data_IF_340400344081
#
_entry.id   IF_340400344081
#
_cell.length_a   1.000
_cell.length_b   1.000
_cell.length_c   1.000
_cell.angle_alpha   90.00
_cell.angle_beta   90.00
_cell.angle_gamma   90.00
#
_symmetry.space_group_name_H-M   'P 1'
#
loop_
_entity.id
_entity.type
_entity.pdbx_description
1 polymer ?
#
# COMPACT_ATOMS: atom_id res chain seq x y z
N UNK A 1 -26.07 6.10 -27.04
CA UNK A 1 -25.21 7.02 -26.80
C UNK A 1 -23.87 6.75 -26.69
N UNK A 2 -23.25 7.66 -27.08
CA UNK A 2 -21.37 7.61 -27.33
C UNK A 2 -21.11 7.30 -25.51
N UNK A 3 -20.36 6.23 -25.40
CA UNK A 3 -19.19 6.06 -23.97
C UNK A 3 -18.05 5.80 -24.30
N UNK A 4 -17.73 5.37 -23.48
CA UNK A 4 -15.88 5.24 -23.80
C UNK A 4 -15.13 4.33 -22.41
N UNK A 5 -13.98 3.62 -22.53
CA UNK A 5 -13.08 3.06 -22.28
C UNK A 5 -11.48 3.41 -22.09
N UNK A 6 -11.07 3.39 -20.90
CA UNK A 6 -9.53 3.14 -21.46
C UNK A 6 -8.68 1.98 -21.82
N UNK A 7 -8.23 1.97 -22.65
CA UNK A 7 -6.61 0.54 -23.12
C UNK A 7 -6.34 1.38 -23.71
N UNK A 8 -4.61 0.48 -23.69
CA UNK A 8 -3.48 0.71 -23.72
C UNK A 8 -3.08 1.93 -24.33
N UNK A 9 -3.77 3.00 -23.11
CA UNK A 9 -3.19 4.40 -23.21
C UNK A 9 -3.75 5.58 -23.81
N UNK A 10 -5.35 4.78 -24.41
CA UNK A 10 -6.08 5.24 -25.75
C UNK A 10 -7.60 5.98 -25.43
N UNK A 11 -8.18 6.27 -25.27
CA UNK A 11 -10.06 6.54 -24.70
C UNK A 11 -10.01 6.01 -26.51
N UNK A 12 -10.57 4.45 -26.19
CA UNK A 12 -11.69 3.79 -27.20
C UNK A 12 -13.27 4.28 -26.79
N UNK A 13 -13.61 4.72 -27.76
CA UNK A 13 -15.15 5.61 -27.63
C UNK A 13 -16.00 3.96 -27.86
N UNK A 14 -16.99 4.03 -27.62
CA UNK A 14 -17.96 3.05 -28.66
C UNK A 14 -20.10 3.32 -28.23
N UNK A 15 -20.50 3.11 -28.91
CA UNK A 15 -22.15 3.33 -28.80
C UNK A 15 -22.74 2.37 -28.02
N UNK A 16 -23.46 2.93 -27.16
CA UNK A 16 -24.28 2.21 -26.65
C UNK A 16 -25.76 1.84 -26.73
N UNK A 17 -26.45 0.98 -26.92
CA UNK A 17 -27.88 0.32 -27.55
C UNK A 17 -29.07 2.10 -26.87
N UNK A 18 -29.85 2.15 -27.72
CA UNK A 18 -30.09 3.17 -27.52
C UNK A 18 -31.70 3.16 -26.74
N UNK A 19 -31.94 2.19 -26.53
CA UNK A 19 -33.18 1.40 -25.29
C UNK A 19 -32.09 1.19 -23.77
N UNK A 20 -31.01 1.03 -23.95
CA UNK A 20 -29.85 1.29 -22.57
C UNK A 20 -30.58 2.34 -21.51
N UNK A 21 -30.23 2.04 -20.23
CA UNK A 21 -30.04 2.86 -19.51
C UNK A 21 -29.02 2.97 -18.80
N UNK A 22 -28.12 4.22 -18.87
CA UNK A 22 -26.73 4.15 -18.25
C UNK A 22 -27.11 4.70 -16.70
N UNK A 23 -26.78 3.59 -16.12
CA UNK A 23 -26.60 3.76 -14.64
C UNK A 23 -25.45 4.89 -13.78
N UNK A 24 -23.85 4.19 -14.77
CA UNK A 24 -22.87 4.99 -14.19
C UNK A 24 -21.90 4.92 -15.26
N UNK A 25 -21.09 6.18 -15.89
CA UNK A 25 -20.60 6.10 -17.01
C UNK A 25 -19.78 6.96 -16.93
N UNK A 26 -19.36 8.33 -15.81
CA UNK A 26 -18.76 9.44 -16.11
C UNK A 26 -17.46 9.38 -15.75
N UNK A 27 -16.62 10.69 -16.70
CA UNK A 27 -15.62 10.66 -16.45
C UNK A 27 -15.21 10.90 -15.09
N UNK A 28 -14.18 10.11 -14.23
CA UNK A 28 -13.98 10.36 -12.92
C UNK A 28 -13.22 11.86 -12.63
N UNK A 29 -13.89 13.05 -12.02
CA UNK A 29 -13.42 14.07 -11.88
C UNK A 29 -12.15 13.54 -11.09
N UNK A 30 -10.93 13.95 -11.57
CA UNK A 30 -9.53 13.67 -10.12
C UNK A 30 -9.66 14.30 -9.39
N UNK A 31 -9.49 14.33 -8.00
CA UNK A 31 -9.46 14.86 -7.02
C UNK A 31 -7.86 15.91 -7.05
N UNK A 32 -7.87 17.07 -6.58
CA UNK A 32 -7.21 18.60 -7.19
C UNK A 32 -5.44 17.58 -6.16
N UNK A 33 -4.88 17.95 -6.90
CA UNK A 33 -3.54 17.37 -6.04
C UNK A 33 -2.99 18.21 -4.62
N UNK A 34 -2.46 18.00 -3.96
CA UNK A 34 -1.86 19.01 -3.34
C UNK A 34 -0.50 19.98 -3.73
N UNK A 35 -0.55 20.86 -3.68
CA UNK A 35 0.14 21.61 -4.35
C UNK A 35 2.02 21.70 -3.63
N UNK A 36 1.99 20.90 -2.33
CA UNK A 36 3.22 21.12 -2.39
C UNK A 36 3.28 19.59 -1.45
N UNK A 37 3.32 18.31 -1.96
CA UNK A 37 3.57 16.93 -1.38
C UNK A 37 4.56 16.76 -0.53
N UNK A 38 5.63 17.55 -0.34
CA UNK A 38 6.76 17.37 0.21
C UNK A 38 6.20 17.97 1.28
N UNK A 39 6.06 19.34 1.45
CA UNK A 39 4.79 19.74 2.78
C UNK A 39 4.05 18.75 3.48
N UNK A 40 3.24 18.47 2.66
CA UNK A 40 2.18 17.24 3.05
C UNK A 40 2.81 16.17 3.57
N UNK A 41 3.89 15.47 3.46
CA UNK A 41 4.49 14.80 4.21
C UNK A 41 4.70 15.30 5.17
N UNK A 42 5.67 16.09 5.75
CA UNK A 42 6.07 16.54 6.52
C UNK A 42 4.46 17.04 7.85
N UNK A 43 4.15 17.54 7.06
CA UNK A 43 2.29 17.80 7.70
C UNK A 43 1.84 16.43 8.44
N UNK A 44 1.79 15.36 8.04
CA UNK A 44 1.32 14.17 8.34
C UNK A 44 2.17 13.37 9.37
N UNK A 45 3.50 13.68 9.27
CA UNK A 45 4.65 13.10 9.82
C UNK A 45 4.73 14.50 11.42
N UNK A 46 4.45 15.69 11.04
CA UNK A 46 4.21 16.42 12.66
C UNK A 46 2.88 15.92 13.59
N UNK A 47 2.01 15.20 13.03
CA UNK A 47 0.30 14.85 13.36
C UNK A 47 0.18 13.19 13.02
N UNK A 48 1.01 12.19 13.48
CA UNK A 48 0.82 10.96 13.36
C UNK A 48 -0.91 10.33 14.03
N UNK A 49 -1.46 9.71 13.38
CA UNK A 49 -2.89 9.42 14.03
C UNK A 49 -2.58 8.58 14.80
N UNK A 50 -3.00 7.88 16.12
CA UNK A 50 -2.70 7.22 16.83
C UNK A 50 -1.26 6.45 17.67
N UNK A 51 -0.33 7.06 16.78
CA UNK A 51 1.22 7.10 16.68
C UNK A 51 1.83 8.23 17.52
N UNK A 52 3.12 7.79 17.95
CA UNK A 52 3.98 8.92 18.33
C UNK A 52 4.73 9.49 17.28
N UNK A 53 5.44 10.37 17.13
CA UNK A 53 6.48 11.07 15.73
C UNK A 53 7.51 10.38 15.69
N UNK A 54 8.14 10.12 14.69
CA UNK A 54 9.04 9.10 14.18
C UNK A 54 10.64 9.85 14.70
N UNK A 55 10.80 11.02 15.40
CA UNK A 55 11.69 11.20 16.39
C UNK A 55 11.41 10.84 17.92
N UNK A 56 10.27 10.48 18.04
CA UNK A 56 10.17 9.85 19.64
C UNK A 56 9.82 8.71 19.32
N UNK A 57 9.57 7.59 18.47
CA UNK A 57 10.02 6.42 18.23
C UNK A 57 11.40 5.78 18.48
N UNK A 58 12.65 6.77 17.55
CA UNK A 58 13.37 6.49 17.65
C UNK A 58 14.14 6.70 18.99
N UNK A 59 15.09 5.28 19.22
CA UNK A 59 16.11 5.67 20.72
C UNK A 59 17.47 5.63 20.25
N UNK A 60 18.31 6.43 20.88
CA UNK A 60 19.82 5.83 20.61
C UNK A 60 20.46 4.78 21.04
N UNK A 61 21.05 4.04 19.68
CA UNK A 61 21.24 2.93 19.40
C UNK A 61 20.25 1.91 19.11
N UNK A 62 19.70 2.38 18.81
CA UNK A 62 18.16 1.07 18.06
C UNK A 62 18.61 1.13 16.38
N UNK A 63 17.96 0.19 15.93
CA UNK A 63 18.09 0.13 14.50
C UNK A 63 16.71 -0.28 13.92
N UNK A 64 16.59 0.68 12.76
CA UNK A 64 16.19 0.89 12.05
C UNK A 64 15.72 0.03 11.00
N UNK A 65 14.29 0.16 10.35
CA UNK A 65 13.50 -0.95 9.13
C UNK A 65 12.87 -0.16 8.19
N UNK A 66 12.84 0.47 7.30
CA UNK A 66 12.03 1.44 6.06
C UNK A 66 11.64 0.09 5.61
N UNK A 67 10.16 0.02 5.61
CA UNK A 67 9.43 -0.80 4.39
C UNK A 67 9.12 0.00 3.49
N UNK A 68 9.07 -0.56 2.11
CA UNK A 68 8.86 0.66 0.70
C UNK A 68 8.02 -0.78 -0.04
N UNK A 69 7.17 0.38 -0.69
CA UNK A 69 6.38 -0.74 -2.10
C UNK A 69 7.34 -1.02 -3.00
N UNK A 70 7.04 -1.91 -4.05
CA UNK A 70 8.19 -2.14 -5.51
C UNK A 70 7.56 -1.11 -6.33
N UNK A 71 8.13 -1.36 -7.69
CA UNK A 71 7.54 -0.65 -9.06
C UNK A 71 6.16 -1.00 -9.31
N UNK A 72 5.30 -1.93 -8.86
CA UNK A 72 3.99 -2.21 -9.50
C UNK A 72 2.60 -1.43 -8.62
N UNK A 73 3.64 -0.54 -7.76
CA UNK A 73 2.95 0.55 -6.55
C UNK A 73 3.16 1.68 -7.52
N UNK A 74 2.19 2.67 -7.67
CA UNK A 74 2.68 4.10 -8.13
C UNK A 74 2.95 5.28 -7.16
N UNK A 75 3.39 4.71 -5.44
CA UNK A 75 3.77 5.33 -4.16
C UNK A 75 5.36 6.53 -4.53
N UNK A 76 4.79 7.68 -4.41
CA UNK A 76 6.09 7.85 -4.79
C UNK A 76 6.75 8.29 -3.71
N UNK A 77 7.61 7.30 -3.24
CA UNK A 77 7.82 6.95 -1.77
C UNK A 77 9.67 7.81 -1.85
N UNK A 78 9.87 8.11 -3.11
CA UNK A 78 11.65 9.68 -2.66
C UNK A 78 10.48 10.53 -1.59
N UNK A 79 9.60 10.97 -2.01
CA UNK A 79 9.30 12.04 -1.23
C UNK A 79 9.11 11.94 0.15
N UNK A 80 8.43 10.69 1.02
CA UNK A 80 8.65 10.39 2.57
C UNK A 80 9.90 10.14 3.19
N UNK A 81 11.06 9.63 1.91
CA UNK A 81 12.72 9.22 2.52
C UNK A 81 13.74 10.50 2.89
N UNK A 82 13.45 11.34 2.36
CA UNK A 82 13.97 12.38 3.39
C UNK A 82 13.90 12.67 4.38
N UNK A 83 12.43 13.05 4.60
CA UNK A 83 11.63 13.44 5.93
C UNK A 83 11.56 12.07 7.15
N UNK A 84 11.53 10.86 6.55
CA UNK A 84 11.87 10.06 7.34
C UNK A 84 13.08 9.62 7.92
N UNK A 85 13.73 9.94 7.22
CA UNK A 85 15.69 9.83 7.38
C UNK A 85 15.88 10.54 8.53
N UNK A 86 15.45 12.27 8.10
CA UNK A 86 15.88 13.13 9.20
C UNK A 86 15.30 12.72 10.27
N UNK A 87 14.14 12.12 10.24
CA UNK A 87 13.53 12.52 11.52
C UNK A 87 14.40 11.07 12.45
N UNK A 88 14.49 10.20 11.75
CA UNK A 88 15.31 8.67 12.61
C UNK A 88 16.48 9.32 12.88
N UNK A 89 17.21 10.03 11.85
CA UNK A 89 18.58 10.85 12.82
C UNK A 89 18.57 11.56 13.76
N UNK A 90 17.41 12.43 13.74
CA UNK A 90 17.26 13.68 14.58
C UNK A 90 16.49 12.63 16.04
N UNK A 91 16.57 11.53 16.07
CA UNK A 91 15.38 10.58 17.18
C UNK A 91 17.25 10.59 17.52
N UNK A 92 17.99 9.84 17.07
CA UNK A 92 19.56 9.32 17.20
C UNK A 92 19.95 8.44 16.74
N UNK A 93 19.10 7.66 15.54
CA UNK A 93 19.42 6.65 14.49
C UNK A 93 20.15 7.03 13.58
N UNK A 94 21.44 6.82 13.30
CA UNK A 94 22.73 7.53 12.05
C UNK A 94 21.85 6.43 11.18
N UNK A 95 22.11 6.62 9.80
CA UNK A 95 22.41 6.03 8.19
C UNK A 95 22.65 4.27 8.43
N UNK A 96 23.90 4.51 9.20
CA UNK A 96 24.63 3.22 9.08
C UNK A 96 23.75 2.15 10.13
N UNK A 97 22.85 2.41 11.00
CA UNK A 97 21.53 1.65 11.50
C UNK A 97 20.35 2.06 10.72
N UNK A 98 20.17 2.03 9.53
CA UNK A 98 18.93 1.80 9.08
C UNK A 98 19.41 1.43 8.17
N UNK A 99 18.31 0.33 7.91
CA UNK A 99 17.91 -0.41 6.30
C UNK A 99 16.83 -0.33 5.95
N UNK A 100 17.16 -0.49 4.57
CA UNK A 100 15.18 0.09 3.43
C UNK A 100 15.14 -1.67 2.78
N UNK A 101 13.83 -1.93 3.12
CA UNK A 101 13.53 -3.50 2.51
C UNK A 101 12.67 -2.88 1.59
N UNK A 102 12.53 -3.08 0.06
CA UNK A 102 11.71 -3.26 -0.30
C UNK A 102 10.78 -4.85 -0.64
N UNK A 103 9.33 -4.28 -0.14
CA UNK A 103 7.96 -5.36 0.16
C UNK A 103 7.92 -5.63 -0.98
N UNK A 104 8.28 -6.87 -1.66
CA UNK A 104 7.84 -7.22 -3.16
C UNK A 104 6.71 -8.08 -2.75
N UNK A 105 6.76 -8.74 -1.63
CA UNK A 105 5.45 -9.82 -1.67
C UNK A 105 5.90 -10.75 -2.27
N UNK A 106 5.73 -11.31 -3.16
CA UNK A 106 5.62 -12.50 -4.39
C UNK A 106 5.93 -12.12 -5.58
N UNK A 107 6.08 -10.85 -5.70
CA UNK A 107 7.15 -10.33 -7.28
C UNK A 107 7.74 -10.34 -7.44
N UNK A 108 8.54 -10.43 -8.59
CA UNK A 108 10.25 -9.97 -9.16
C UNK A 108 10.42 -8.51 -8.42
N UNK A 109 11.62 -8.69 -7.43
CA UNK A 109 12.79 -7.49 -6.60
C UNK A 109 12.54 -6.57 -8.23
N UNK A 110 12.61 -5.42 -7.66
CA UNK A 110 13.27 -4.36 -8.90
C UNK A 110 14.91 -3.93 -9.17
N UNK A 111 14.99 -3.60 -10.07
CA UNK A 111 16.64 -3.59 -10.36
C UNK A 111 16.80 -2.47 -9.80
N UNK A 112 18.61 -1.96 -9.76
CA UNK A 112 19.18 -1.37 -9.04
C UNK A 112 18.32 0.33 -9.68
N UNK A 113 18.31 0.10 -10.61
CA UNK A 113 17.71 1.49 -11.47
C UNK A 113 15.85 1.93 -10.53
N UNK A 114 15.61 0.87 -10.74
CA UNK A 114 14.03 0.51 -9.69
C UNK A 114 13.66 1.17 -8.74
N UNK A 115 15.28 0.63 -7.87
CA UNK A 115 15.27 0.79 -6.59
C UNK A 115 15.83 2.31 -6.51
N UNK A 116 16.47 3.27 -7.06
CA UNK A 116 16.93 4.38 -7.18
C UNK A 116 15.86 5.52 -7.62
N UNK A 117 14.99 4.70 -8.59
CA UNK A 117 13.83 5.53 -9.12
C UNK A 117 12.76 5.54 -8.00
N UNK A 118 12.16 4.34 -7.12
CA UNK A 118 11.48 4.34 -6.00
C UNK A 118 11.82 4.94 -4.92
N UNK A 119 12.83 5.24 -4.52
CA UNK A 119 13.34 5.79 -3.30
C UNK A 119 14.04 7.65 -3.07
N UNK A 120 14.57 7.57 -4.48
CA UNK A 120 14.99 8.81 -4.79
C UNK A 120 16.62 8.59 -4.43
N UNK A 121 17.03 9.17 -5.54
CA UNK A 121 18.79 8.66 -5.77
C UNK A 121 19.50 9.38 -4.08
N UNK A 122 19.36 10.65 -3.82
CA UNK A 122 19.68 10.68 -2.01
C UNK A 122 19.78 9.76 -0.90
N UNK A 123 18.50 9.50 -1.06
CA UNK A 123 17.93 8.42 -0.01
C UNK A 123 18.87 7.13 -0.13
N UNK A 124 18.99 6.28 -1.45
CA UNK A 124 18.99 5.23 -2.17
C UNK A 124 20.98 5.01 -1.90
N UNK A 125 21.66 6.29 -2.06
CA UNK A 125 22.80 6.75 -1.52
C UNK A 125 23.58 6.71 -0.38
N UNK A 126 22.47 7.34 0.94
CA UNK A 126 22.88 7.33 1.82
C UNK A 126 22.69 5.72 2.65
N UNK A 127 21.94 5.19 2.29
CA UNK A 127 21.41 3.86 2.87
C UNK A 127 22.71 2.61 2.16
N UNK A 128 22.88 2.57 1.06
CA UNK A 128 23.78 1.56 0.19
C UNK A 128 24.55 1.53 1.11
N UNK A 129 24.94 0.14 1.27
CA UNK A 129 24.54 -1.46 0.51
C UNK A 129 23.25 -1.72 1.59
N UNK A 130 22.63 -1.10 2.42
CA UNK A 130 21.58 -1.66 3.01
C UNK A 130 20.12 -1.08 2.56
N UNK A 131 20.04 -1.46 1.01
CA UNK A 131 19.19 -1.28 0.57
C UNK A 131 18.53 -2.62 -0.38
N UNK A 132 17.70 -3.49 0.08
CA UNK A 132 17.41 -4.96 -0.04
C UNK A 132 16.28 -5.02 -0.60
N UNK A 133 15.90 -6.31 -1.67
CA UNK A 133 14.51 -6.51 -1.64
C UNK A 133 14.34 -7.71 -1.06
N UNK A 134 12.96 -8.13 -0.37
CA UNK A 134 12.30 -9.07 0.28
C UNK A 134 12.42 -10.23 -0.70
N UNK A 135 12.77 -11.23 -0.06
CA UNK A 135 12.04 -12.86 -0.45
C UNK A 135 11.30 -13.35 0.09
N UNK A 136 10.13 -13.89 -0.92
CA UNK A 136 9.43 -14.37 -0.14
C UNK A 136 9.37 -16.33 0.04
N UNK A 137 10.51 -16.57 -0.38
CA UNK A 137 10.92 -18.15 -0.91
C UNK A 137 12.17 -18.51 0.31
N UNK A 138 12.63 -17.19 0.50
CA UNK A 138 13.62 -17.58 1.16
C UNK A 138 13.76 -17.84 2.57
N UNK A 139 14.39 -18.84 3.16
CA UNK A 139 14.76 -19.96 4.34
C UNK A 139 15.24 -18.67 5.41
N UNK A 140 15.49 -18.20 5.38
CA UNK A 140 16.00 -16.80 6.40
C UNK A 140 14.60 -16.16 6.76
N UNK A 141 13.58 -16.32 6.41
CA UNK A 141 12.47 -15.68 6.81
C UNK A 141 12.07 -16.30 8.66
N UNK A 142 11.54 -15.50 9.47
CA UNK A 142 11.73 -16.19 10.67
C UNK A 142 10.47 -16.13 11.28
N UNK A 143 9.90 -17.00 11.79
CA UNK A 143 8.71 -16.67 12.66
C UNK A 143 8.30 -15.95 13.60
N UNK A 144 7.07 -14.74 13.84
CA UNK A 144 7.08 -13.69 15.04
C UNK A 144 5.56 -14.26 15.54
N UNK A 145 5.46 -15.68 15.72
CA UNK A 145 4.14 -16.12 16.25
C UNK A 145 3.02 -16.54 15.62
N UNK A 146 1.89 -16.65 16.04
CA UNK A 146 0.66 -17.22 15.30
C UNK A 146 -0.57 -16.10 15.69
N UNK A 147 -1.00 -16.12 14.87
CA UNK A 147 -2.87 -15.18 14.65
C UNK A 147 -3.35 -15.92 15.93
N UNK A 148 -4.14 -14.87 16.13
CA UNK A 148 -5.74 -15.10 16.97
C UNK A 148 -6.11 -16.60 16.27
N UNK A 149 -6.46 -16.56 14.89
CA UNK A 149 -6.82 -17.79 14.34
C UNK A 149 -5.88 -18.74 13.64
N UNK A 150 -4.63 -18.57 14.21
CA UNK A 150 -4.07 -19.89 14.45
C UNK A 150 -3.04 -19.94 13.76
N UNK A 151 -2.88 -18.90 12.21
CA UNK A 151 -2.03 -19.11 11.08
C UNK A 151 -0.62 -18.80 11.82
N UNK A 152 0.34 -19.91 11.73
CA UNK A 152 2.01 -19.32 11.36
C UNK A 152 2.15 -18.49 10.86
N UNK A 153 2.80 -17.32 11.17
CA UNK A 153 3.20 -16.03 10.51
C UNK A 153 4.84 -15.87 10.57
N UNK A 154 5.63 -15.90 9.30
CA UNK A 154 6.80 -15.39 9.18
C UNK A 154 7.31 -14.68 8.51
N UNK A 155 8.30 -13.80 8.73
CA UNK A 155 8.57 -12.49 8.10
C UNK A 155 10.18 -12.37 7.70
N UNK A 156 10.39 -11.10 7.17
CA UNK A 156 11.33 -10.96 7.09
C UNK A 156 12.55 -10.57 8.05
N UNK A 157 13.57 -11.33 8.57
CA UNK A 157 14.23 -10.82 9.57
C UNK A 157 14.50 -9.74 10.05
N UNK A 158 15.15 -8.85 9.14
CA UNK A 158 15.61 -7.22 9.23
C UNK A 158 14.01 -6.78 10.11
N UNK A 159 13.05 -6.40 9.37
CA UNK A 159 12.31 -6.36 10.09
C UNK A 159 11.58 -7.02 11.31
N UNK A 160 11.68 -8.25 11.54
CA UNK A 160 11.69 -8.98 12.96
C UNK A 160 12.80 -8.40 14.33
N UNK A 161 13.90 -8.53 14.06
CA UNK A 161 15.05 -8.05 14.92
C UNK A 161 15.41 -6.38 14.88
N UNK A 162 14.01 -5.31 13.78
CA UNK A 162 14.47 -4.10 13.98
C UNK A 162 13.52 -3.54 15.46
N UNK A 163 14.19 -2.08 15.67
CA UNK A 163 13.56 -1.67 17.42
C UNK A 163 12.48 -1.05 16.56
N UNK A 164 12.48 -0.46 15.59
CA UNK A 164 11.76 0.71 14.70
C UNK A 164 11.31 0.48 13.34
N UNK A 165 10.06 -0.14 12.95
CA UNK A 165 9.76 -0.67 11.78
C UNK A 165 8.63 0.43 11.15
N UNK A 166 9.10 0.85 10.28
CA UNK A 166 8.59 2.29 9.53
C UNK A 166 8.19 2.00 7.81
N UNK A 167 6.39 2.11 7.71
CA UNK A 167 6.21 1.62 6.43
C UNK A 167 5.69 2.88 5.12
N UNK A 168 6.11 2.61 4.08
CA UNK A 168 5.88 3.81 3.22
C UNK A 168 4.92 2.91 1.74
N UNK A 169 3.76 3.75 2.00
CA UNK A 169 3.14 2.62 0.70
C UNK A 169 2.14 3.49 0.03
N UNK A 170 0.81 3.37 -0.30
CA UNK A 170 -0.30 4.02 -0.98
C UNK A 170 -1.56 3.70 -0.39
N UNK A 171 -2.63 4.01 -0.37
CA UNK A 171 -4.05 3.71 0.16
C UNK A 171 -4.95 3.62 -1.39
N UNK A 172 -5.29 2.51 -1.94
CA UNK A 172 -5.88 2.80 -2.83
C UNK A 172 -7.19 1.29 -2.85
N UNK A 173 -8.31 1.61 -3.45
CA UNK A 173 -9.34 0.21 -3.63
C UNK A 173 -8.68 -1.22 -4.01
N UNK A 174 -9.01 -2.25 -3.30
CA UNK A 174 -8.55 -3.72 -3.59
C UNK A 174 -9.28 -4.87 -3.11
N UNK A 175 -9.68 -5.36 -4.64
CA UNK A 175 -10.37 -6.48 -4.60
C UNK A 175 -11.14 -7.71 -3.38
N UNK A 176 -9.55 -7.65 -2.43
CA UNK A 176 -9.70 -8.68 -1.39
C UNK A 176 -9.82 -8.06 -0.22
N UNK A 177 -8.48 -7.59 -0.21
CA UNK A 177 -9.10 -6.34 1.27
C UNK A 177 -9.46 -5.79 1.66
N UNK A 178 -10.48 -5.18 0.49
CA UNK A 178 -11.18 -3.83 0.58
C UNK A 178 -10.36 -2.78 0.08
N UNK A 179 -8.94 -2.68 0.69
CA UNK A 179 -8.26 -1.55 0.17
C UNK A 179 -7.06 -1.70 0.40
N UNK A 180 -5.85 -1.55 -0.24
CA UNK A 180 -4.36 -1.47 -0.46
C UNK A 180 -3.63 -0.57 0.77
N UNK A 181 -2.36 -0.77 0.82
CA UNK A 181 -2.19 0.31 1.81
C UNK A 181 -2.02 -0.43 3.48
N UNK A 182 -1.92 0.53 4.39
CA UNK A 182 -2.15 -0.17 5.55
C UNK A 182 -0.99 -1.36 6.23
N UNK A 183 -1.99 -2.13 6.66
CA UNK A 183 -0.82 -3.24 6.91
C UNK A 183 -0.25 -4.58 6.00
N UNK A 184 -0.50 -3.63 4.24
CA UNK A 184 -0.11 -4.56 3.28
C UNK A 184 1.20 -5.06 3.16
N UNK A 185 1.55 -3.41 3.89
CA UNK A 185 3.02 -3.07 3.67
C UNK A 185 4.02 -4.19 4.20
N UNK A 186 2.75 -5.42 5.53
CA UNK A 186 3.76 -6.51 5.89
C UNK A 186 3.16 -7.51 5.77
N UNK A 187 1.92 -7.90 5.61
CA UNK A 187 0.73 -8.73 4.75
C UNK A 187 0.34 -8.68 3.32
N UNK A 188 0.82 -8.65 2.14
CA UNK A 188 2.10 -9.61 2.07
C UNK A 188 3.34 -9.20 1.93
N UNK A 189 3.50 -7.77 2.04
CA UNK A 189 4.78 -7.46 1.71
C UNK A 189 6.21 -8.06 1.80
N UNK A 190 6.05 -8.36 2.76
CA UNK A 190 7.33 -9.00 4.09
C UNK A 190 7.62 -10.25 4.28
N UNK A 191 6.21 -10.73 4.17
CA UNK A 191 5.86 -12.56 4.82
C UNK A 191 6.56 -13.34 4.03
N UNK A 192 6.97 -14.38 4.18
CA UNK A 192 7.05 -15.46 4.19
C UNK A 192 6.16 -16.65 2.90
N UNK A 193 6.37 -17.44 1.83
CA UNK A 193 5.46 -17.69 1.22
C UNK A 193 4.07 -18.46 1.54
N UNK A 194 4.68 -19.05 1.93
CA UNK A 194 4.11 -19.96 3.30
C UNK A 194 2.82 -18.68 4.24
N UNK A 195 3.19 -18.31 4.38
CA UNK A 195 2.05 -17.18 5.49
C UNK A 195 0.90 -16.37 4.49
N UNK A 196 1.78 -16.04 3.11
CA UNK A 196 1.07 -15.49 1.95
C UNK A 196 0.17 -16.47 1.68
N UNK A 197 0.49 -17.92 1.40
CA UNK A 197 -0.36 -18.75 0.84
C UNK A 197 -1.51 -19.01 1.94
N UNK A 198 -1.55 -19.38 2.81
CA UNK A 198 -2.17 -19.60 4.06
C UNK A 198 -3.34 -18.26 4.42
N UNK A 199 -2.89 -17.38 5.02
CA UNK A 199 -3.71 -16.21 4.54
C UNK A 199 -4.71 -16.29 3.62
N UNK A 200 -3.95 -15.84 2.67
CA UNK A 200 -4.85 -15.58 1.00
C UNK A 200 -5.84 -17.01 0.54
N UNK A 201 -5.70 -18.12 0.83
CA UNK A 201 -6.17 -19.29 0.60
C UNK A 201 -7.53 -19.60 2.15
N UNK A 202 -6.70 -18.84 3.17
CA UNK A 202 -8.13 -19.07 4.03
C UNK A 202 -8.89 -18.30 3.58
N UNK A 203 -8.76 -17.03 3.55
CA UNK A 203 -9.55 -15.91 3.49
C UNK A 203 -10.22 -15.56 2.28
N UNK A 204 -9.68 -15.79 0.92
CA UNK A 204 -10.40 -15.22 -0.06
C UNK A 204 -11.64 -16.02 -0.42
N UNK A 205 -12.22 -16.93 -0.19
CA UNK A 205 -13.51 -17.59 -0.08
C UNK A 205 -14.39 -16.88 1.02
N UNK A 206 -13.82 -16.23 1.90
CA UNK A 206 -14.72 -15.39 3.37
C UNK A 206 -15.66 -14.62 2.00
N UNK A 207 -17.04 -14.67 2.72
CA UNK A 207 -18.34 -13.90 1.99
C UNK A 207 -18.13 -12.41 2.05
N UNK A 208 -16.93 -11.88 2.87
CA UNK A 208 -17.14 -10.49 3.26
C UNK A 208 -15.68 -10.28 2.27
N UNK A 209 -14.92 -10.86 1.96
CA UNK A 209 -13.68 -10.56 1.29
C UNK A 209 -13.94 -10.09 -0.03
N UNK A 210 -14.22 -8.69 0.22
CA UNK A 210 -14.69 -8.14 -1.13
C UNK A 210 -13.91 -6.43 -1.22
N UNK A 211 -13.84 -5.56 -2.32
CA UNK A 211 -13.33 -4.26 -2.84
C UNK A 211 -14.77 -3.18 -1.59
N UNK A 212 -13.90 -2.17 -1.06
CA UNK A 212 -14.88 -1.37 -0.58
C UNK A 212 -15.00 -2.00 1.01
N UNK A 213 -14.86 -3.39 1.64
CA UNK A 213 -15.01 -3.82 2.89
C UNK A 213 -14.20 -4.31 3.85
N UNK A 214 -14.06 -3.47 5.29
CA UNK A 214 -12.79 -3.58 5.81
C UNK A 214 -13.67 -4.36 7.41
N UNK A 215 -14.95 -4.40 7.67
CA UNK A 215 -15.34 -4.35 8.66
C UNK A 215 -16.10 -6.43 8.36
N UNK A 216 -15.31 -6.90 9.12
CA UNK A 216 -15.79 -8.28 8.87
C UNK A 216 -15.32 -8.77 7.75
N UNK A 217 -14.28 -8.28 7.21
CA UNK A 217 -13.00 -8.72 6.34
C UNK A 217 -11.94 -9.14 6.64
N UNK A 218 -12.41 -10.97 6.95
CA UNK A 218 -11.17 -11.32 7.95
C UNK A 218 -9.40 -11.16 7.13
N UNK A 219 -9.74 -11.31 5.52
CA UNK A 219 -8.52 -11.05 4.89
C UNK A 219 -7.44 -9.85 5.51
N UNK A 220 -8.61 -8.99 5.48
CA UNK A 220 -7.64 -7.55 6.42
C UNK A 220 -7.66 -7.36 7.50
N UNK A 221 -8.68 -7.85 8.47
CA UNK A 221 -8.51 -8.00 9.77
C UNK A 221 -7.38 -8.89 10.23
N UNK A 222 -6.96 -9.85 9.42
CA UNK A 222 -5.89 -10.58 9.86
C UNK A 222 -4.70 -9.93 9.54
N UNK A 223 -4.39 -9.74 8.61
CA UNK A 223 -3.16 -8.33 7.71
C UNK A 223 -2.96 -7.49 9.04
N UNK A 224 -3.98 -6.80 9.64
CA UNK A 224 -3.56 -5.70 10.29
C UNK A 224 -3.36 -6.68 12.02
N UNK A 225 -3.88 -7.87 12.10
CA UNK A 225 -3.23 -8.24 13.22
C UNK A 225 -1.39 -8.72 13.04
N UNK A 226 -1.24 -8.96 11.98
CA UNK A 226 0.09 -9.32 11.60
C UNK A 226 1.00 -8.35 11.35
N UNK A 227 0.49 -7.26 10.92
CA UNK A 227 1.08 -6.13 11.02
C UNK A 227 1.69 -5.40 12.57
N UNK A 228 0.59 -5.83 13.29
CA UNK A 228 0.77 -5.16 14.84
C UNK A 228 2.18 -5.71 15.37
N UNK A 229 1.76 -7.27 15.08
CA UNK A 229 2.92 -8.69 15.30
C UNK A 229 4.30 -8.76 14.96
N UNK A 230 4.35 -7.85 13.74
CA UNK A 230 5.84 -8.01 13.16
C UNK A 230 6.34 -6.00 13.43
N UNK A 231 5.36 -5.71 14.72
CA UNK A 231 5.83 -4.25 15.09
C UNK A 231 5.83 -3.55 14.45
N UNK A 232 5.14 -3.18 13.63
CA UNK A 232 5.14 -2.00 12.59
C UNK A 232 4.79 -0.57 13.38
N UNK A 233 5.24 0.34 13.77
CA UNK A 233 5.65 1.60 14.52
C UNK A 233 5.02 2.77 13.50
N UNK A 234 4.82 3.05 12.41
CA UNK A 234 4.08 4.08 11.68
C UNK A 234 4.65 3.57 10.46
N UNK A 235 3.03 3.65 9.59
CA UNK A 235 2.90 3.89 8.27
C UNK A 235 2.91 5.02 7.95
N UNK A 236 3.04 4.87 6.53
CA UNK A 236 2.48 6.60 5.99
C UNK A 236 1.90 5.94 4.46
N UNK A 237 0.55 6.42 3.98
CA UNK A 237 0.09 6.09 2.73
C UNK A 237 0.01 7.44 2.41
N UNK A 238 -0.04 7.76 1.10
CA UNK A 238 -0.16 8.39 0.06
C UNK A 238 -1.41 7.70 -0.52
N UNK A 239 -2.48 9.07 -0.56
CA UNK A 239 -3.54 8.66 -1.51
C UNK A 239 -2.83 9.17 -2.92
N UNK A 240 -3.32 9.14 -3.97
CA UNK A 240 -3.25 9.54 -5.54
C UNK A 240 -4.53 9.66 -5.98
N UNK A 241 -4.45 10.62 -6.89
CA UNK A 241 -5.84 11.09 -7.58
C UNK A 241 -5.27 9.85 -9.33
N UNK A 242 -6.37 9.96 -10.15
CA UNK A 242 -6.59 9.75 -11.35
C UNK A 242 -5.34 9.95 -12.32
N UNK A 243 -4.72 10.95 -11.90
CA UNK A 243 -3.34 10.73 -12.58
C UNK A 243 -2.12 10.43 -12.67
N UNK A 244 -2.36 9.92 -10.71
CA UNK A 244 -1.18 9.44 -9.84
C UNK A 244 -0.22 10.50 -9.29
N UNK A 245 -1.13 11.77 -9.24
CA UNK A 245 -0.68 13.26 -8.52
C UNK A 245 -0.69 12.62 -6.91
N UNK A 246 -0.39 13.25 -6.14
CA UNK A 246 -0.41 13.20 -4.36
C UNK A 246 -1.78 13.80 -4.46
N UNK A 247 -2.60 13.74 -3.79
CA UNK A 247 -3.89 14.65 -3.35
C UNK A 247 -3.84 14.21 -1.45
N UNK A 248 -3.19 13.74 -1.36
CA UNK A 248 -3.20 13.85 0.60
C UNK A 248 -2.22 12.82 0.92
N UNK A 249 -1.60 12.63 2.40
CA UNK A 249 -0.95 11.73 3.06
C UNK A 249 -0.88 11.38 4.44
N UNK A 250 -1.15 10.04 4.85
CA UNK A 250 -1.80 9.59 6.23
C UNK A 250 -0.47 9.60 6.38
N UNK A 251 -0.30 9.89 8.10
CA UNK A 251 0.96 8.72 8.87
C UNK A 251 0.56 8.86 10.03
N UNK A 252 0.58 7.31 10.67
CA UNK A 252 0.31 6.37 12.08
C UNK A 252 0.09 5.30 12.28
N UNK A 253 -0.42 4.90 13.92
CA UNK A 253 -0.81 3.65 13.44
C UNK A 253 -1.38 3.15 12.29
N UNK A 254 -1.15 1.73 11.97
CA UNK A 254 -1.01 1.01 10.60
C UNK A 254 -2.94 0.75 10.58
N UNK A 255 -3.46 0.88 11.82
CA UNK A 255 -4.88 1.00 11.16
C UNK A 255 -5.77 2.38 11.46
N UNK A 256 -5.41 2.97 12.48
CA UNK A 256 -5.59 4.16 12.88
C UNK A 256 -5.78 5.02 11.58
N UNK A 257 -4.57 5.35 11.01
CA UNK A 257 -4.11 5.63 10.00
C UNK A 257 -4.77 5.59 8.72
N UNK A 258 -4.61 4.42 8.36
CA UNK A 258 -5.61 3.76 7.49
C UNK A 258 -7.08 4.08 7.44
N UNK A 259 -7.60 3.90 8.64
CA UNK A 259 -8.02 4.39 8.50
C UNK A 259 -8.85 5.84 7.82
N UNK A 260 -8.30 6.48 8.40
CA UNK A 260 -8.27 7.89 7.98
C UNK A 260 -8.05 8.38 6.16
N UNK A 261 -7.08 7.16 5.96
CA UNK A 261 -6.96 7.04 4.81
C UNK A 261 -7.97 6.14 3.76
N UNK A 262 -8.42 5.64 4.62
CA UNK A 262 -10.01 4.78 3.63
C UNK A 262 -10.89 5.84 3.60
N UNK A 263 -11.18 6.30 4.26
CA UNK A 263 -11.83 7.15 4.84
C UNK A 263 -11.93 8.49 3.50
N UNK A 264 -10.81 8.69 3.37
CA UNK A 264 -10.99 9.73 1.74
C UNK A 264 -10.87 8.89 0.19
N UNK A 265 -10.30 7.98 0.81
CA UNK A 265 -9.94 6.98 -0.52
C UNK A 265 -11.83 6.81 -0.88
N UNK A 266 -12.73 6.41 -0.11
CA UNK A 266 -14.22 5.80 -0.50
C UNK A 266 -14.42 7.17 -1.27
N UNK A 267 -14.51 8.62 -0.66
CA UNK A 267 -14.74 10.18 -0.89
C UNK A 267 -14.35 10.20 -2.20
N UNK A 268 -13.81 9.90 -2.92
CA UNK A 268 -12.70 10.06 -3.99
C UNK A 268 -13.31 9.30 -5.35
N UNK A 269 -12.97 7.89 -4.77
CA UNK A 269 -13.26 6.68 -5.55
C UNK A 269 -14.24 6.34 -5.97
N UNK A 270 -15.59 6.15 -4.81
CA UNK A 270 -16.72 5.58 -4.67
C UNK A 270 -17.65 5.63 -5.70
N UNK A 271 -18.41 5.49 -6.41
CA UNK A 271 -19.52 5.53 -7.41
C UNK A 271 -20.64 4.89 -6.37
N UNK A 272 -22.00 6.05 -6.46
CA UNK A 272 -23.11 5.12 -6.40
C UNK A 272 -24.10 5.04 -7.67
N UNK A 273 -24.02 3.57 -7.61
CA UNK A 273 -24.97 3.09 -8.46
C UNK A 273 -26.61 3.08 -8.03
N UNK A 274 -27.20 3.69 -8.96
CA UNK A 274 -28.62 2.89 -7.94
C UNK A 274 -29.28 1.69 -7.80
N UNK A 275 -28.48 0.69 -8.55
CA UNK A 275 -29.21 -0.46 -8.99
C UNK A 275 -28.19 -1.58 -9.68
N UNK A 276 -28.04 -2.71 -9.40
CA UNK A 276 -27.47 -3.93 -9.87
C UNK A 276 -27.84 -3.09 -11.50
N UNK A 277 -27.16 -3.17 -12.48
CA UNK A 277 -27.17 -3.41 -13.51
C UNK A 277 -27.00 -4.46 -14.76
N UNK A 278 -27.74 -4.52 -15.53
CA UNK A 278 -28.19 -5.66 -16.74
C UNK A 278 -26.60 -5.80 -17.08
N UNK A 279 -25.98 -5.10 -16.91
CA UNK A 279 -24.43 -5.69 -18.40
C UNK A 279 -23.55 -3.98 -17.15
N UNK A 280 -22.24 -4.70 -17.28
CA UNK A 280 -21.43 -3.44 -16.84
C UNK A 280 -19.77 -3.92 -17.56
N UNK A 281 -19.67 -2.58 -18.21
CA UNK A 281 -18.56 -3.00 -19.30
C UNK A 281 -17.21 -2.62 -18.39
N UNK A 282 -16.24 -2.54 -18.15
CA UNK A 282 -15.12 -2.34 -17.37
C UNK A 282 -13.78 -2.53 -18.12
N UNK A 283 -13.30 -1.59 -17.64
CA UNK A 283 -11.40 -1.42 -18.38
C UNK A 283 -10.60 -1.70 -17.13
N UNK A 284 -9.32 -2.76 -17.36
CA UNK A 284 -8.06 -2.26 -16.23
C UNK A 284 -6.69 -1.95 -16.37
N UNK A 285 -7.44 -0.47 -17.47
CA UNK A 285 -6.22 0.67 -17.77
C UNK A 285 -5.80 1.22 -15.90
N UNK A 286 -4.52 1.62 -15.90
CA UNK A 286 -3.17 1.18 -17.01
C UNK A 286 -2.58 -0.14 -16.52
N UNK A 287 -3.28 -1.16 -15.53
CA UNK A 287 -2.95 -2.13 -14.65
C UNK A 287 -3.43 -3.47 -15.80
N UNK A 288 -3.42 -3.43 -16.95
CA UNK A 288 -4.20 -4.39 -18.03
C UNK A 288 -3.63 -5.80 -18.49
N UNK A 289 -2.22 -6.35 -17.66
CA UNK A 289 -1.80 -7.09 -17.80
C UNK A 289 -1.71 -8.15 -16.53
N UNK A 290 -1.42 -9.48 -16.75
CA UNK A 290 -1.33 -10.44 -16.12
C UNK A 290 -2.62 -10.45 -14.98
N UNK A 291 -2.63 -11.09 -13.30
CA UNK A 291 -3.41 -10.89 -12.74
C UNK A 291 -4.13 -9.65 -11.83
N UNK A 292 -3.26 -8.38 -12.64
CA UNK A 292 -4.16 -7.01 -12.14
C UNK A 292 -4.78 -6.97 -13.35
N UNK A 293 -5.42 -7.62 -14.64
CA UNK A 293 -6.32 -7.55 -15.33
C UNK A 293 -7.73 -7.97 -14.89
N UNK A 294 -7.83 -9.11 -14.11
CA UNK A 294 -8.60 -9.24 -13.98
C UNK A 294 -9.52 -8.62 -12.38
N UNK A 295 -8.65 -7.31 -12.08
CA UNK A 295 -8.84 -6.51 -10.47
C UNK A 295 -10.20 -5.92 -11.06
N UNK A 296 -10.16 -5.59 -12.07
CA UNK A 296 -11.60 -4.36 -12.69
C UNK A 296 -12.92 -5.28 -12.91
N UNK A 297 -12.92 -6.41 -12.73
CA UNK A 297 -14.18 -7.50 -12.81
C UNK A 297 -14.06 -7.80 -11.70
N UNK A 298 -13.62 -7.26 -10.84
CA UNK A 298 -14.04 -8.00 -9.31
C UNK A 298 -15.18 -6.83 -8.82
N UNK A 299 -14.77 -5.36 -9.65
CA UNK A 299 -15.50 -4.04 -9.09
C UNK A 299 -17.01 -4.15 -9.61
N UNK A 300 -17.43 -5.27 -10.99
CA UNK A 300 -17.98 -4.90 -12.39
C UNK A 300 -19.52 -5.72 -11.60
#
# INVERSE_FOLDING_TARGET
>A
MKSFVYYDGRKMEFDIPSDWEILYGKEIIPTRPCPDPAAEVKRSLDHPTGSARIEDLARQGSRAVILFDDLTRPTPAFLAFPEVLKRLNQGGIPDGRITAVCATGTHPPPDEAGLKKKMGLEAYQRLSPRVVCHDATSRENVPIGRTSRGALIEINPLAAEADVVIGIGSCFPHSWAGFGGGSKIIMPGICGLQSIASHHLAWLRNPHTHSGITQGNLFYEEANEIARMAGLKLKIDFLLNFKGEVAEVFSGEVVEEHACAIKRCIETTAADVARRAGVTISAAYPLERGNQSIKSLTTA
#
